data_IF_148576887658
#
_entry.id   IF_148576887658
#
_cell.length_a   1.000
_cell.length_b   1.000
_cell.length_c   1.000
_cell.angle_alpha   90.00
_cell.angle_beta   90.00
_cell.angle_gamma   90.00
#
_symmetry.space_group_name_H-M   'P 1'
#
loop_
_entity.id
_entity.type
_entity.pdbx_description
1 polymer ?
#
# COMPACT_ATOMS: atom_id res chain seq x y z
N UNK A 1 -9.56 -15.10 17.19
CA UNK A 1 -10.89 -14.76 16.16
C UNK A 1 -9.53 -13.64 15.62
N UNK A 2 -9.35 -12.37 15.65
CA UNK A 2 -8.84 -11.47 15.25
C UNK A 2 -7.05 -11.06 15.32
N UNK A 3 -6.64 -12.76 15.60
CA UNK A 3 -4.96 -12.25 15.99
C UNK A 3 -4.68 -14.12 15.71
N UNK A 4 -5.51 -14.43 14.34
CA UNK A 4 -4.75 -15.95 14.02
C UNK A 4 -3.15 -16.13 13.46
N UNK A 5 -2.92 -16.76 14.33
CA UNK A 5 -1.33 -16.91 13.66
C UNK A 5 -1.01 -18.39 12.82
N UNK A 6 -2.06 -19.26 12.98
CA UNK A 6 -1.91 -21.23 12.21
C UNK A 6 -3.87 -20.90 12.17
N UNK A 7 -3.97 -21.70 10.76
CA UNK A 7 -5.11 -22.01 10.21
C UNK A 7 -5.89 -20.56 9.98
N UNK A 8 -6.78 -20.85 8.88
CA UNK A 8 -7.78 -20.17 8.49
C UNK A 8 -7.42 -18.48 7.56
N UNK A 9 -7.40 -17.80 7.06
CA UNK A 9 -7.55 -16.83 6.19
C UNK A 9 -7.42 -15.69 7.01
N UNK A 10 -6.25 -15.21 7.84
CA UNK A 10 -6.47 -13.93 8.67
C UNK A 10 -5.67 -13.11 7.83
N UNK A 11 -5.37 -11.73 7.92
CA UNK A 11 -4.58 -10.69 7.57
C UNK A 11 -3.07 -11.46 7.73
N UNK A 12 -2.29 -11.22 6.62
CA UNK A 12 -0.93 -12.04 6.24
C UNK A 12 0.17 -10.88 6.64
N UNK A 13 -0.12 -9.69 6.62
CA UNK A 13 1.09 -8.87 6.79
C UNK A 13 1.05 -8.96 9.20
N UNK A 14 0.06 -9.41 9.44
CA UNK A 14 0.19 -9.62 11.26
C UNK A 14 0.64 -10.65 11.48
N UNK A 15 0.87 -11.63 10.44
CA UNK A 15 1.58 -13.07 10.65
C UNK A 15 2.72 -13.05 10.59
N UNK A 16 3.97 -11.92 9.99
CA UNK A 16 4.76 -11.51 9.46
C UNK A 16 5.67 -10.33 10.05
N UNK A 17 4.23 -8.99 10.68
CA UNK A 17 5.39 -8.17 12.13
C UNK A 17 4.95 -8.62 13.29
N UNK A 18 3.51 -9.10 13.48
CA UNK A 18 3.18 -9.45 14.96
C UNK A 18 3.06 -8.07 15.49
N UNK A 19 2.83 -7.41 14.81
CA UNK A 19 2.48 -5.62 15.08
C UNK A 19 0.69 -5.66 15.10
N UNK A 20 0.03 -5.23 16.36
CA UNK A 20 -1.62 -4.73 16.16
C UNK A 20 -1.67 -4.20 14.84
N UNK A 21 -0.79 -2.81 14.31
CA UNK A 21 -1.29 -1.88 13.67
C UNK A 21 -1.92 -2.72 12.14
N UNK A 22 -0.95 -4.06 12.30
CA UNK A 22 -0.93 -4.58 10.70
C UNK A 22 -2.26 -5.86 10.90
N UNK A 23 -2.92 -5.96 11.86
CA UNK A 23 -3.97 -6.91 12.19
C UNK A 23 -5.14 -5.95 11.78
N UNK A 24 -6.77 -7.10 11.56
CA UNK A 24 -7.88 -6.23 10.51
C UNK A 24 -8.15 -5.22 11.74
N UNK A 25 -8.48 -5.96 13.00
CA UNK A 25 -8.83 -5.22 14.26
C UNK A 25 -8.08 -3.48 14.53
N UNK A 26 -7.06 -3.47 14.82
CA UNK A 26 -6.35 -2.86 14.57
C UNK A 26 -6.19 -1.76 13.67
N UNK A 27 -6.42 -2.34 12.01
CA UNK A 27 -6.54 -1.11 11.29
C UNK A 27 -7.89 -0.41 11.00
N UNK A 28 -8.79 -1.53 11.54
CA UNK A 28 -10.38 -0.71 11.69
C UNK A 28 -10.33 0.22 12.84
N UNK A 29 -10.19 0.00 14.09
CA UNK A 29 -9.99 0.50 14.49
C UNK A 29 -9.72 2.10 14.68
N UNK A 30 -8.03 2.20 14.29
CA UNK A 30 -7.65 3.48 13.71
C UNK A 30 -7.86 4.19 12.90
N UNK A 31 -8.95 3.49 11.59
CA UNK A 31 -9.94 3.81 10.69
C UNK A 31 -10.89 4.48 11.14
N UNK A 32 -11.91 3.53 12.31
CA UNK A 32 -12.91 4.17 13.28
C UNK A 32 -12.59 5.82 13.88
N UNK A 33 -11.38 5.28 14.63
CA UNK A 33 -10.95 7.10 15.19
C UNK A 33 -10.50 8.18 14.35
N UNK A 34 -10.13 8.01 12.98
CA UNK A 34 -9.68 8.75 12.18
C UNK A 34 -11.26 9.28 11.58
N UNK A 35 -12.12 8.84 11.54
CA UNK A 35 -13.41 9.15 11.03
C UNK A 35 -14.32 10.03 11.69
N UNK A 36 -13.97 9.62 13.31
CA UNK A 36 -14.65 10.13 14.35
C UNK A 36 -13.78 11.33 14.94
N UNK A 37 -12.96 11.49 14.13
CA UNK A 37 -12.32 13.14 14.28
C UNK A 37 -11.81 12.87 15.91
N UNK A 38 -11.18 11.58 16.62
CA UNK A 38 -10.71 11.70 17.78
C UNK A 38 -8.95 11.83 17.40
N UNK A 39 -8.82 11.79 15.83
CA UNK A 39 -7.40 12.19 15.59
C UNK A 39 -6.98 12.87 14.98
N UNK A 40 -7.89 13.91 14.72
CA UNK A 40 -7.91 15.28 14.14
C UNK A 40 -8.59 15.58 13.00
N UNK A 41 -8.87 16.39 12.32
CA UNK A 41 -9.88 16.20 11.05
C UNK A 41 -9.20 15.75 9.63
N UNK A 42 -7.44 15.78 9.42
CA UNK A 42 -6.70 15.42 8.64
C UNK A 42 -6.46 13.84 8.92
N UNK A 43 -7.09 13.50 9.29
CA UNK A 43 -6.01 12.16 9.98
C UNK A 43 -6.95 11.02 8.84
N UNK A 44 -7.24 11.27 8.19
CA UNK A 44 -8.00 10.49 7.26
C UNK A 44 -7.37 10.21 5.97
N UNK A 45 -6.23 11.47 5.54
CA UNK A 45 -5.53 11.45 4.50
C UNK A 45 -4.22 11.60 5.28
N UNK A 46 -3.70 11.74 6.06
CA UNK A 46 -2.24 11.69 6.98
C UNK A 46 -1.32 10.72 6.67
N UNK A 47 -0.04 10.69 6.94
CA UNK A 47 0.95 10.14 6.61
C UNK A 47 0.93 8.75 7.36
N UNK A 48 0.82 8.80 8.92
CA UNK A 48 0.33 7.80 9.84
C UNK A 48 -0.52 6.99 9.41
N UNK A 49 -2.03 7.36 8.68
CA UNK A 49 -2.96 6.68 8.29
C UNK A 49 -2.20 5.70 7.55
N UNK A 50 -1.35 5.84 6.27
CA UNK A 50 -1.27 5.26 5.24
C UNK A 50 0.06 4.41 5.76
N UNK A 51 0.88 4.75 6.88
CA UNK A 51 1.54 3.80 7.55
C UNK A 51 0.82 3.09 8.28
N UNK A 52 -0.56 3.15 8.58
CA UNK A 52 -1.10 1.61 9.28
C UNK A 52 -1.76 1.15 8.23
N UNK A 53 -1.85 1.38 6.57
CA UNK A 53 -2.46 0.77 5.47
C UNK A 53 -1.51 0.64 4.55
N UNK A 54 -0.29 0.41 5.10
CA UNK A 54 0.93 0.51 4.07
C UNK A 54 1.14 -1.32 3.81
N UNK A 55 1.26 -2.60 4.79
CA UNK A 55 1.11 -3.64 4.68
C UNK A 55 -0.32 -4.29 4.11
N UNK A 56 -1.04 -3.67 4.25
CA UNK A 56 -2.54 -4.41 3.53
C UNK A 56 -2.82 -4.46 2.00
N UNK A 57 -2.51 -5.84 1.88
CA UNK A 57 -2.51 -6.26 0.37
C UNK A 57 -4.18 -6.70 -0.41
N UNK A 58 -4.59 -5.71 0.31
CA UNK A 58 -6.24 -5.94 -0.41
C UNK A 58 -7.05 -7.33 -0.57
N UNK A 59 -6.12 -8.40 0.32
CA UNK A 59 -6.48 -9.67 -0.46
C UNK A 59 -8.04 -10.37 0.44
N UNK A 60 -8.90 -8.94 0.77
CA UNK A 60 -9.96 -9.50 1.18
C UNK A 60 -10.77 -10.77 2.32
N UNK A 61 -9.47 -11.36 2.69
CA UNK A 61 -9.32 -12.10 3.91
C UNK A 61 -10.34 -11.21 5.07
N UNK A 62 -10.08 -10.27 5.39
CA UNK A 62 -10.44 -9.52 6.43
C UNK A 62 -12.21 -9.76 6.10
N UNK A 63 -13.27 -9.68 5.17
CA UNK A 63 -14.44 -9.31 4.86
C UNK A 63 -14.66 -10.70 5.04
N UNK A 64 -14.51 -12.29 4.87
CA UNK A 64 -14.86 -13.54 4.90
C UNK A 64 -15.00 -13.80 6.48
N UNK A 65 -13.29 -13.80 7.17
CA UNK A 65 -13.09 -14.37 8.83
C UNK A 65 -13.82 -13.69 9.34
N UNK A 66 -14.11 -12.26 9.27
CA UNK A 66 -15.11 -10.80 10.50
C UNK A 66 -16.11 -11.25 10.40
N UNK A 67 -16.55 -11.82 11.99
CA UNK A 67 -17.73 -11.96 12.09
C UNK A 67 -18.72 -10.53 11.97
N UNK A 68 -18.32 -9.24 11.80
CA UNK A 68 -18.60 -7.92 11.44
C UNK A 68 -18.28 -7.55 10.82
N UNK A 69 -18.30 -8.19 9.44
CA UNK A 69 -18.67 -7.89 7.96
C UNK A 69 -17.74 -6.87 7.48
N UNK A 70 -15.82 -6.51 8.20
CA UNK A 70 -15.55 -5.52 7.77
C UNK A 70 -14.85 -5.60 6.59
N UNK A 71 -15.17 -4.94 5.95
CA UNK A 71 -14.13 -4.92 4.09
C UNK A 71 -13.12 -3.60 4.26
N UNK A 72 -11.76 -4.90 4.97
CA UNK A 72 -10.18 -3.61 4.93
C UNK A 72 -9.98 -2.85 3.20
N UNK A 73 -10.75 -3.66 2.33
CA UNK A 73 -10.03 -4.09 0.93
C UNK A 73 -10.82 -2.72 0.78
N UNK A 74 -12.12 -2.88 0.57
CA UNK A 74 -12.61 -1.37 -0.02
C UNK A 74 -12.61 -0.20 1.08
N UNK A 75 -12.53 -0.24 2.34
CA UNK A 75 -12.23 0.91 3.30
C UNK A 75 -10.46 1.37 2.97
N UNK A 76 -10.06 0.81 2.45
CA UNK A 76 -8.18 0.91 2.11
C UNK A 76 -8.49 1.96 0.36
N UNK A 77 -8.86 1.56 0.06
CA UNK A 77 -9.61 2.29 -1.56
C UNK A 77 -9.79 3.96 -1.35
N UNK A 78 -11.29 3.63 -0.36
CA UNK A 78 -11.51 4.82 -0.08
C UNK A 78 -10.44 6.03 0.85
N UNK A 79 -9.69 5.38 1.62
CA UNK A 79 -8.54 5.91 2.22
C UNK A 79 -7.82 6.78 1.39
N UNK A 80 -7.46 5.57 0.04
CA UNK A 80 -6.66 6.27 -0.66
C UNK A 80 -7.10 6.91 -1.82
N UNK A 81 -8.31 7.04 -2.06
CA UNK A 81 -8.87 8.31 -2.74
C UNK A 81 -9.23 9.41 -2.33
N UNK A 82 -9.86 9.50 -0.87
CA UNK A 82 -9.63 10.78 -0.35
C UNK A 82 -7.77 11.43 0.34
N UNK A 83 -7.07 10.82 0.46
CA UNK A 83 -5.93 10.98 0.41
C UNK A 83 -5.12 11.70 -1.34
N UNK A 84 -5.61 10.48 -2.10
CA UNK A 84 -5.44 11.51 -3.86
C UNK A 84 -6.22 12.61 -3.99
N UNK A 85 -7.02 13.33 -3.66
CA UNK A 85 -7.97 14.18 -3.77
C UNK A 85 -7.37 15.02 -2.46
N UNK A 86 -6.54 15.27 -1.58
CA UNK A 86 -5.68 16.05 -1.08
C UNK A 86 -4.18 16.35 -1.62
N UNK A 87 -3.35 15.10 -1.96
CA UNK A 87 -2.15 15.41 -1.76
C UNK A 87 -1.84 14.94 -3.77
N UNK A 88 -2.81 14.23 -4.00
CA UNK A 88 -2.86 14.00 -5.43
C UNK A 88 -2.16 12.83 -5.68
N UNK A 89 -1.83 12.08 -6.92
CA UNK A 89 -0.65 10.58 -7.18
C UNK A 89 0.69 10.89 -7.10
N UNK A 90 1.42 10.31 -6.22
CA UNK A 90 2.64 10.35 -6.45
C UNK A 90 3.33 9.68 -7.17
N UNK A 91 4.35 10.30 -7.96
CA UNK A 91 5.31 9.54 -9.33
C UNK A 91 5.25 8.48 -9.08
N UNK A 92 5.59 7.63 -8.17
CA UNK A 92 5.08 6.08 -7.99
C UNK A 92 3.76 5.41 -8.84
N UNK A 93 2.65 6.16 -7.66
CA UNK A 93 1.12 5.79 -8.22
C UNK A 93 1.17 6.18 -10.06
N UNK A 94 1.89 6.73 -10.44
CA UNK A 94 1.69 7.42 -11.60
C UNK A 94 2.38 6.41 -12.70
N UNK A 95 3.43 6.01 -12.45
CA UNK A 95 4.13 5.34 -13.21
C UNK A 95 3.88 3.70 -13.27
N UNK A 96 3.35 3.38 -11.81
CA UNK A 96 2.62 1.91 -11.90
C UNK A 96 1.04 1.83 -12.82
N UNK A 97 0.71 2.66 -11.91
CA UNK A 97 -1.15 2.86 -12.44
C UNK A 97 -1.29 3.47 -14.28
N UNK A 98 -0.62 4.14 -14.66
CA UNK A 98 -0.57 4.27 -16.11
C UNK A 98 0.29 3.69 -17.26
N UNK A 99 0.75 2.36 -16.53
CA UNK A 99 1.60 1.74 -16.89
C UNK A 99 0.98 1.13 -18.70
N UNK A 100 -0.23 0.45 -18.34
CA UNK A 100 -0.54 0.35 -19.96
C UNK A 100 -0.78 0.95 -20.79
N UNK A 101 -0.78 2.39 -20.64
CA UNK A 101 -0.30 4.10 -21.42
C UNK A 101 0.96 4.36 -22.35
N UNK A 102 2.08 3.42 -21.27
CA UNK A 102 3.37 4.18 -22.02
C UNK A 102 3.74 2.52 -22.17
N UNK A 103 3.54 1.73 -21.65
CA UNK A 103 4.19 0.41 -21.64
C UNK A 103 4.73 -0.16 -23.36
N UNK A 104 4.18 0.12 -24.12
CA UNK A 104 4.43 -0.03 -25.50
C UNK A 104 5.82 0.58 -25.83
N UNK A 105 5.55 1.85 -25.80
CA UNK A 105 7.00 2.95 -25.92
C UNK A 105 8.02 2.66 -25.44
N UNK A 106 7.74 2.01 -24.00
CA UNK A 106 8.48 1.64 -22.68
C UNK A 106 9.58 0.41 -23.15
N UNK A 107 8.65 -0.95 -24.25
CA UNK A 107 8.96 -1.84 -24.03
C UNK A 107 10.55 -1.65 -25.34
N UNK A 108 10.71 -0.79 -25.83
CA UNK A 108 11.43 -0.63 -27.48
C UNK A 108 12.51 0.30 -26.78
N UNK A 109 12.39 0.82 -25.16
CA UNK A 109 13.39 1.17 -24.82
C UNK A 109 14.13 0.24 -23.51
N UNK A 110 13.52 -1.44 -23.67
CA UNK A 110 14.08 -1.99 -22.39
C UNK A 110 15.44 -2.53 -22.79
N UNK A 111 16.23 -2.06 -23.53
CA UNK A 111 18.07 -1.90 -23.01
C UNK A 111 17.94 -0.88 -22.55
N UNK A 112 18.02 0.08 -22.28
CA UNK A 112 17.98 1.88 -21.86
C UNK A 112 17.43 1.18 -19.88
N UNK A 113 16.09 0.64 -19.88
CA UNK A 113 15.47 0.20 -18.68
C UNK A 113 15.76 -0.62 -18.10
N UNK A 114 16.82 -1.72 -18.85
CA UNK A 114 17.30 -2.79 -18.10
C UNK A 114 19.15 -2.31 -17.79
N UNK A 115 19.46 -1.14 -18.48
CA UNK A 115 20.65 -0.56 -18.31
C UNK A 115 20.49 -0.10 -16.75
N UNK A 116 19.22 0.18 -16.33
CA UNK A 116 19.22 0.83 -14.73
C UNK A 116 19.82 -0.18 -13.91
N UNK A 117 19.10 -1.77 -14.08
CA UNK A 117 19.75 -2.70 -13.08
C UNK A 117 20.87 -3.15 -12.95
N UNK A 118 21.58 -2.94 -14.04
CA UNK A 118 22.88 -2.69 -13.95
C UNK A 118 24.38 -2.06 -13.72
N UNK A 119 23.19 -1.11 -12.96
CA UNK A 119 24.62 0.60 -12.40
C UNK A 119 23.67 0.90 -11.10
N UNK A 120 24.88 0.45 -10.08
CA UNK A 120 24.07 0.51 -8.54
C UNK A 120 23.64 2.38 -8.17
N UNK A 121 24.60 3.40 -9.13
CA UNK A 121 24.13 4.63 -8.97
C UNK A 121 22.82 5.01 -9.71
N UNK A 122 22.13 4.44 -10.90
CA UNK A 122 21.31 4.52 -10.86
C UNK A 122 19.75 3.76 -10.52
N UNK A 123 20.37 2.83 -9.57
CA UNK A 123 18.95 2.03 -8.71
C UNK A 123 19.21 3.15 -7.50
N UNK A 124 19.91 3.55 -7.31
CA UNK A 124 20.10 4.32 -5.66
C UNK A 124 18.89 5.62 -6.24
N UNK A 125 19.68 6.79 -7.07
CA UNK A 125 19.19 7.30 -7.74
C UNK A 125 17.11 7.21 -8.04
N UNK A 126 17.14 6.03 -8.87
CA UNK A 126 15.58 5.66 -9.24
C UNK A 126 14.55 5.48 -7.94
N UNK A 127 15.65 5.05 -6.46
CA UNK A 127 15.04 4.61 -4.94
C UNK A 127 14.25 6.16 -5.03
N UNK A 128 15.19 7.69 -4.81
CA UNK A 128 15.14 8.36 -4.04
C UNK A 128 14.08 8.93 -4.97
N UNK A 129 14.02 8.78 -6.24
CA UNK A 129 12.89 9.06 -7.35
C UNK A 129 11.50 8.90 -7.37
N UNK A 130 11.37 7.26 -7.76
CA UNK A 130 10.09 6.57 -7.53
C UNK A 130 9.69 5.88 -6.39
N UNK A 131 10.79 6.08 -5.46
CA UNK A 131 10.18 5.10 -4.19
C UNK A 131 10.67 3.61 -4.63
N UNK A 132 10.95 2.97 -5.37
CA UNK A 132 11.06 1.31 -5.49
C UNK A 132 13.05 1.33 -5.43
N UNK A 133 12.75 -0.31 -4.21
CA UNK A 133 13.70 -0.30 -4.12
C UNK A 133 14.75 -0.53 -4.72
N UNK A 134 16.38 0.01 -4.58
CA UNK A 134 17.36 -0.56 -5.44
C UNK A 134 17.57 -2.06 -5.12
N UNK A 135 17.21 -2.49 -3.83
CA UNK A 135 17.28 -3.86 -3.89
C UNK A 135 16.76 -4.71 -4.94
N UNK A 136 15.78 -4.40 -5.72
CA UNK A 136 15.24 -5.48 -6.47
C UNK A 136 15.31 -5.05 -8.13
N UNK A 137 15.28 -6.02 -8.74
CA UNK A 137 15.44 -5.50 -10.23
C UNK A 137 14.23 -5.35 -10.55
N UNK A 138 13.63 -4.78 -11.68
CA UNK A 138 12.57 -4.38 -12.06
C UNK A 138 12.43 -5.50 -13.38
N UNK A 139 11.29 -5.45 -14.05
CA UNK A 139 11.16 -6.34 -15.28
C UNK A 139 11.10 -5.28 -16.46
#
# INVERSE_FOLDING_TARGET
>A
ACRKLEGGVMCPSYRATRNEKDVTRGRANTLRLAISGQLGADALSSDEMMDTLKLCVSCKACRHECPTGVDMAKMKIEVLAARAATHGLSVRDRLVGYLPRYLDLASRFAPIANWRNRSPLLRTLFETLAGISAKRALP
#
